data_IF_789465048438
#
_entry.id   IF_789465048438
#
_cell.length_a   1.000
_cell.length_b   1.000
_cell.length_c   1.000
_cell.angle_alpha   90.00
_cell.angle_beta   90.00
_cell.angle_gamma   90.00
#
_symmetry.space_group_name_H-M   'P 1'
#
loop_
_entity.id
_entity.type
_entity.pdbx_description
1 polymer ?
#
# COMPACT_ATOMS: atom_id res chain seq x y z
N UNK A 1 11.84 -27.60 -8.83
CA UNK A 1 13.35 -27.07 -9.27
C UNK A 1 13.80 -28.62 -9.66
N UNK A 2 13.14 -28.73 -11.03
CA UNK A 2 14.08 -29.59 -11.63
C UNK A 2 15.20 -29.33 -12.09
N UNK A 3 16.41 -29.85 -12.12
CA UNK A 3 17.52 -29.73 -12.69
C UNK A 3 17.60 -29.13 -14.77
N UNK A 4 16.39 -29.73 -15.23
CA UNK A 4 15.78 -28.65 -16.58
C UNK A 4 15.50 -27.51 -16.41
N UNK A 5 14.19 -26.97 -15.34
CA UNK A 5 13.83 -25.43 -15.20
C UNK A 5 14.86 -24.91 -15.22
N UNK A 6 16.30 -24.80 -14.13
CA UNK A 6 17.13 -24.26 -14.66
C UNK A 6 18.51 -23.86 -15.35
N UNK A 7 18.23 -25.26 -16.39
CA UNK A 7 18.98 -25.14 -17.51
C UNK A 7 18.65 -24.32 -17.96
N UNK A 8 17.12 -24.07 -18.57
CA UNK A 8 16.27 -23.21 -19.66
C UNK A 8 15.81 -21.58 -19.46
N UNK A 9 16.07 -21.87 -17.92
CA UNK A 9 16.22 -20.26 -17.04
C UNK A 9 17.04 -19.59 -17.45
N UNK A 10 18.67 -19.93 -17.66
CA UNK A 10 19.74 -19.79 -18.04
C UNK A 10 20.05 -19.07 -19.54
N UNK A 11 19.05 -19.51 -19.86
CA UNK A 11 18.90 -18.94 -21.51
C UNK A 11 17.50 -18.06 -21.70
N UNK A 12 16.62 -18.05 -21.12
CA UNK A 12 15.97 -17.25 -21.36
C UNK A 12 14.96 -16.77 -19.62
N UNK A 13 16.40 -15.84 -18.98
CA UNK A 13 15.81 -15.26 -18.18
C UNK A 13 13.97 -14.86 -18.11
N UNK A 14 13.31 -15.23 -17.35
CA UNK A 14 11.74 -14.81 -17.55
C UNK A 14 11.90 -13.25 -16.21
N UNK A 15 10.92 -12.37 -16.33
CA UNK A 15 10.51 -11.71 -15.01
C UNK A 15 10.03 -12.07 -13.82
N UNK A 16 10.75 -11.74 -12.38
CA UNK A 16 10.60 -12.70 -11.45
C UNK A 16 9.81 -11.25 -10.39
N UNK A 17 8.73 -11.31 -9.87
CA UNK A 17 8.00 -10.75 -8.92
C UNK A 17 9.23 -10.14 -7.22
N UNK A 18 8.94 -9.61 -6.84
CA UNK A 18 9.90 -8.87 -5.73
C UNK A 18 9.11 -9.38 -4.49
N UNK A 19 9.63 -8.93 -3.20
CA UNK A 19 9.24 -9.08 -2.31
C UNK A 19 9.27 -7.65 -1.26
N UNK A 20 8.44 -5.88 -1.39
CA UNK A 20 8.75 -5.06 -1.08
C UNK A 20 8.57 -4.88 0.24
N UNK A 21 9.48 -4.16 0.98
CA UNK A 21 9.48 -4.01 2.42
C UNK A 21 8.35 -2.60 2.59
N UNK A 22 7.16 -2.63 2.53
CA UNK A 22 6.29 -1.35 3.42
C UNK A 22 6.90 -1.06 4.57
N UNK A 23 7.25 0.24 4.48
CA UNK A 23 7.40 1.27 5.74
C UNK A 23 6.34 2.22 6.02
N UNK A 24 5.21 2.40 5.02
CA UNK A 24 4.57 3.84 4.46
C UNK A 24 3.13 3.62 4.74
N UNK A 25 2.71 4.35 5.51
CA UNK A 25 1.33 3.97 5.82
C UNK A 25 0.21 5.41 5.53
N UNK A 26 -0.51 5.30 4.37
CA UNK A 26 -1.59 6.35 4.09
C UNK A 26 -2.69 5.85 4.64
N UNK A 27 -3.29 6.85 5.91
CA UNK A 27 -4.29 7.03 6.43
C UNK A 27 -5.45 6.97 5.40
N UNK A 28 -6.77 6.55 5.52
CA UNK A 28 -8.13 6.91 5.09
C UNK A 28 -8.79 8.47 5.84
N UNK A 29 -9.19 8.94 5.03
CA UNK A 29 -9.74 10.05 5.62
C UNK A 29 -11.38 10.24 5.75
N UNK A 30 -12.06 8.91 5.12
CA UNK A 30 -13.21 9.37 5.36
C UNK A 30 -13.86 8.27 6.77
N UNK A 31 -14.88 8.77 7.64
CA UNK A 31 -14.51 7.72 9.01
C UNK A 31 -15.35 6.91 8.80
N UNK A 32 -16.27 6.88 8.46
CA UNK A 32 -17.15 5.78 7.66
C UNK A 32 -16.58 4.71 7.07
N UNK A 33 -15.75 5.09 5.90
CA UNK A 33 -14.35 4.18 5.33
C UNK A 33 -13.73 3.24 6.71
N UNK A 34 -13.15 3.88 7.36
CA UNK A 34 -12.25 3.87 8.82
C UNK A 34 -13.31 2.25 9.72
N UNK A 35 -14.57 3.20 10.15
CA UNK A 35 -15.05 2.23 10.33
C UNK A 35 -15.92 0.78 10.07
N UNK A 36 -15.96 0.77 8.46
CA UNK A 36 -16.50 -0.60 8.20
C UNK A 36 -15.14 -1.24 7.91
N UNK A 37 -14.35 -0.56 7.81
CA UNK A 37 -12.96 -1.22 7.98
C UNK A 37 -12.89 -1.77 9.53
N UNK A 38 -12.96 -1.29 10.09
CA UNK A 38 -13.12 -1.85 11.64
C UNK A 38 -14.50 -2.55 11.94
N UNK A 39 -15.09 -3.06 11.60
CA UNK A 39 -16.40 -3.93 11.33
C UNK A 39 -15.59 -5.70 11.07
N UNK A 40 -14.81 -4.74 9.21
CA UNK A 40 -14.29 -5.97 8.61
C UNK A 40 -13.24 -7.14 9.43
N UNK A 41 -12.41 -6.04 9.74
CA UNK A 41 -11.01 -6.41 10.50
C UNK A 41 -11.33 -7.17 11.62
N UNK A 42 -12.32 -6.93 12.47
CA UNK A 42 -12.70 -7.64 14.01
C UNK A 42 -13.20 -8.83 13.47
N UNK A 43 -13.94 -8.83 12.16
CA UNK A 43 -14.40 -10.65 11.77
C UNK A 43 -13.28 -11.22 11.92
N UNK A 44 -12.23 -10.43 10.82
CA UNK A 44 -11.36 -11.31 10.40
C UNK A 44 -10.12 -11.65 11.28
N UNK A 45 -10.27 -10.94 12.66
CA UNK A 45 -9.27 -11.28 13.88
C UNK A 45 -10.23 -12.27 14.49
N UNK A 46 -11.47 -11.85 14.46
CA UNK A 46 -12.32 -13.32 15.46
C UNK A 46 -11.79 -15.02 14.47
N UNK A 47 -11.47 -14.81 13.42
CA UNK A 47 -11.62 -15.77 12.41
C UNK A 47 -9.93 -16.00 12.68
N UNK A 48 -9.48 -15.33 12.32
CA UNK A 48 -7.82 -15.89 13.27
C UNK A 48 -7.66 -16.11 14.84
N UNK A 49 -8.08 -16.22 15.78
CA UNK A 49 -8.40 -16.35 17.21
C UNK A 49 -8.66 -18.04 17.31
N UNK A 50 -9.98 -17.88 16.18
CA UNK A 50 -10.58 -19.20 15.92
C UNK A 50 -9.37 -20.70 15.54
N UNK A 51 -8.51 -20.00 15.10
CA UNK A 51 -7.58 -21.15 14.83
C UNK A 51 -7.19 -21.99 15.76
N UNK A 52 -6.03 -21.59 16.75
CA UNK A 52 -5.53 -21.88 17.85
C UNK A 52 -6.23 -22.66 19.01
N UNK A 53 -7.18 -21.87 19.10
CA UNK A 53 -8.40 -22.51 20.04
C UNK A 53 -9.20 -23.58 19.36
N UNK A 54 -9.31 -24.13 18.12
CA UNK A 54 -9.47 -25.75 17.56
C UNK A 54 -8.07 -26.19 17.30
N UNK A 55 -7.10 -25.56 17.39
CA UNK A 55 -5.93 -27.05 16.97
C UNK A 55 -5.01 -26.63 17.99
N UNK A 56 -4.98 -26.23 19.11
CA UNK A 56 -4.45 -26.32 19.92
C UNK A 56 -4.58 -26.62 21.87
N UNK A 57 -3.85 -27.79 22.35
CA UNK A 57 -4.64 -28.13 23.45
C UNK A 57 -4.26 -27.05 24.20
N UNK A 58 -4.46 -25.69 24.61
CA UNK A 58 -4.04 -24.56 25.33
C UNK A 58 -5.42 -24.79 25.85
N UNK A 59 -5.52 -24.39 27.43
CA UNK A 59 -6.50 -24.48 28.03
C UNK A 59 -6.79 -22.57 29.28
N UNK A 60 -8.09 -22.06 29.21
CA UNK A 60 -7.57 -20.82 29.96
C UNK A 60 -6.63 -19.60 29.36
N UNK A 61 -5.93 -19.35 29.90
CA UNK A 61 -5.49 -17.81 29.55
C UNK A 61 -4.39 -17.86 28.75
N UNK A 62 -3.42 -19.23 28.79
CA UNK A 62 -2.69 -19.03 28.17
C UNK A 62 -2.97 -19.06 26.48
N UNK A 63 -3.89 -19.83 26.40
CA UNK A 63 -4.81 -20.03 25.01
C UNK A 63 -4.86 -18.61 24.16
N UNK A 64 -5.45 -17.40 25.14
CA UNK A 64 -5.29 -16.42 24.54
C UNK A 64 -4.25 -15.52 24.32
N UNK A 65 -3.11 -16.12 25.20
CA UNK A 65 -2.04 -15.30 25.21
C UNK A 65 -1.37 -15.94 23.77
N UNK A 66 -1.42 -17.05 23.54
CA UNK A 66 -0.21 -17.61 22.32
C UNK A 66 -1.41 -17.21 21.07
N UNK A 67 -2.33 -17.03 20.86
CA UNK A 67 -3.55 -16.19 19.70
C UNK A 67 -3.19 -14.99 19.81
N UNK A 68 -3.33 -14.22 20.78
CA UNK A 68 -2.82 -12.94 20.64
C UNK A 68 -1.57 -12.74 19.96
N UNK A 69 -0.10 -13.98 20.64
CA UNK A 69 1.25 -13.88 20.08
C UNK A 69 1.42 -14.05 18.69
N UNK A 70 0.57 -14.82 18.24
CA UNK A 70 0.72 -15.39 16.92
C UNK A 70 -0.14 -14.29 16.05
N UNK A 71 -1.26 -13.67 16.43
CA UNK A 71 -1.80 -12.69 15.63
C UNK A 71 -1.20 -11.51 14.99
N UNK A 72 -0.27 -11.07 16.75
CA UNK A 72 0.61 -9.86 16.42
C UNK A 72 1.93 -10.03 15.51
N UNK A 73 2.04 -11.11 15.31
CA UNK A 73 3.16 -12.03 14.78
C UNK A 73 2.91 -11.76 13.03
N UNK A 74 1.92 -12.40 12.57
CA UNK A 74 1.32 -12.21 11.84
C UNK A 74 0.78 -11.24 10.92
N UNK A 75 0.00 -10.27 11.70
CA UNK A 75 0.28 -8.94 11.33
C UNK A 75 1.41 -7.95 11.12
N UNK A 76 2.30 -7.95 12.19
CA UNK A 76 3.58 -7.64 11.87
C UNK A 76 4.47 -8.22 10.50
N UNK A 77 4.56 -9.34 10.50
CA UNK A 77 4.90 -9.65 8.94
C UNK A 77 3.92 -9.13 7.87
N UNK A 78 2.67 -9.43 7.90
CA UNK A 78 1.84 -9.38 6.90
C UNK A 78 1.66 -7.28 6.72
N UNK A 79 1.94 -6.59 7.41
CA UNK A 79 2.25 -5.09 7.57
C UNK A 79 3.66 -4.74 6.47
N UNK A 80 4.60 -5.30 7.15
CA UNK A 80 6.22 -5.30 6.50
C UNK A 80 6.22 -5.74 5.18
N UNK A 81 5.62 -7.24 4.77
CA UNK A 81 6.19 -7.85 3.35
C UNK A 81 5.07 -7.55 2.83
N UNK A 82 5.05 -6.81 1.99
CA UNK A 82 4.25 -7.22 -0.01
C UNK A 82 4.67 -7.40 -0.87
N UNK A 83 4.48 -9.31 -0.95
CA UNK A 83 4.67 -10.06 -2.00
C UNK A 83 4.20 -9.54 -3.34
N UNK A 84 4.72 -8.53 -4.28
CA UNK A 84 4.09 -8.67 -5.63
C UNK A 84 4.60 -9.45 -6.62
N UNK A 85 3.71 -10.95 -7.11
CA UNK A 85 3.32 -11.35 -7.87
C UNK A 85 3.68 -11.09 -9.62
N UNK A 86 4.89 -11.44 -10.48
CA UNK A 86 4.73 -10.58 -11.93
C UNK A 86 3.51 -11.87 -12.57
N UNK A 87 1.97 -10.87 -12.60
CA UNK A 87 1.16 -12.10 -13.47
C UNK A 87 1.54 -12.68 -14.29
N UNK A 88 2.28 -11.57 -15.39
CA UNK A 88 2.49 -12.18 -16.84
C UNK A 88 3.53 -13.57 -17.34
N UNK A 89 3.63 -13.95 -15.78
CA UNK A 89 4.68 -15.16 -15.54
C UNK A 89 4.80 -16.16 -14.83
N UNK A 90 3.42 -16.28 -14.78
CA UNK A 90 2.49 -17.49 -14.21
C UNK A 90 2.12 -18.47 -14.88
N UNK A 91 3.00 -19.11 -15.80
CA UNK A 91 2.38 -20.25 -16.17
C UNK A 91 1.45 -20.03 -17.61
N UNK A 92 1.08 -21.11 -17.67
CA UNK A 92 0.11 -21.42 -18.86
C UNK A 92 -1.61 -21.44 -17.90
N UNK A 93 -2.69 -20.40 -18.62
CA UNK A 93 -3.95 -20.03 -17.75
C UNK A 93 -3.76 -19.44 -16.70
N UNK A 94 -2.86 -18.35 -16.43
CA UNK A 94 -2.63 -17.54 -15.57
C UNK A 94 -2.37 -18.24 -14.12
N UNK A 95 -1.64 -19.39 -14.08
CA UNK A 95 -1.28 -19.44 -12.69
C UNK A 95 -1.63 -20.97 -11.96
N UNK A 96 -2.45 -21.55 -13.00
CA UNK A 96 -3.67 -22.73 -13.43
C UNK A 96 -2.66 -24.12 -13.44
N UNK A 97 -1.67 -24.46 -14.33
CA UNK A 97 -0.53 -25.22 -14.84
C UNK A 97 0.70 -24.54 -14.91
N UNK A 98 1.47 -25.41 -13.91
CA UNK A 98 2.68 -25.27 -14.00
C UNK A 98 4.02 -24.75 -15.31
N UNK A 99 4.45 -24.00 -15.66
CA UNK A 99 5.41 -24.12 -17.00
C UNK A 99 6.93 -25.07 -16.00
N UNK A 100 6.64 -26.14 -16.92
CA UNK A 100 8.00 -26.73 -16.30
C UNK A 100 9.85 -26.47 -16.68
N UNK A 101 9.49 -25.45 -17.55
CA UNK A 101 10.67 -24.72 -18.54
C UNK A 101 11.04 -23.40 -17.63
N UNK A 102 10.52 -22.97 -16.47
CA UNK A 102 11.02 -21.88 -15.71
C UNK A 102 10.83 -21.54 -14.33
N UNK A 103 11.83 -21.71 -13.64
CA UNK A 103 11.81 -20.96 -12.19
C UNK A 103 11.06 -20.16 -11.81
N UNK A 104 11.13 -19.28 -12.71
CA UNK A 104 10.91 -17.83 -12.52
C UNK A 104 8.72 -17.90 -11.93
N UNK A 105 8.51 -19.04 -12.66
CA UNK A 105 7.12 -19.14 -12.51
C UNK A 105 6.49 -19.62 -10.57
N UNK A 106 7.78 -20.98 -10.99
CA UNK A 106 7.18 -21.42 -9.12
C UNK A 106 7.75 -20.18 -8.31
N UNK A 107 8.30 -19.55 -8.49
CA UNK A 107 8.66 -18.34 -7.46
C UNK A 107 7.57 -17.30 -7.45
N UNK A 108 6.61 -16.78 -8.64
CA UNK A 108 5.61 -15.57 -9.08
C UNK A 108 4.37 -16.72 -8.31
N UNK A 109 4.30 -18.25 -8.50
CA UNK A 109 3.21 -18.56 -7.48
C UNK A 109 3.18 -18.61 -6.24
N UNK A 110 4.25 -18.97 -5.94
CA UNK A 110 4.70 -18.21 -4.31
C UNK A 110 4.27 -17.43 -3.35
N UNK A 111 4.72 -16.22 -4.51
CA UNK A 111 4.17 -14.80 -3.73
C UNK A 111 3.08 -14.59 -3.78
N UNK A 112 2.00 -15.38 -5.29
CA UNK A 112 0.69 -14.81 -5.53
C UNK A 112 0.02 -15.85 -4.06
N UNK A 113 0.49 -16.59 -3.95
CA UNK A 113 0.28 -17.34 -2.30
C UNK A 113 0.43 -16.99 -1.28
N UNK A 114 1.45 -15.95 -1.03
CA UNK A 114 1.94 -15.21 -0.03
C UNK A 114 1.43 -14.14 0.26
N UNK A 115 0.63 -13.16 -0.73
CA UNK A 115 0.23 -11.93 -1.13
C UNK A 115 -1.11 -12.57 -1.02
N UNK A 116 -2.08 -13.87 -1.10
CA UNK A 116 -3.42 -14.66 -0.74
C UNK A 116 -3.43 -14.84 1.24
N UNK A 117 -2.21 -14.82 1.56
CA UNK A 117 -2.13 -15.34 2.79
C UNK A 117 -1.65 -14.40 3.76
N UNK A 118 -1.29 -13.21 3.54
CA UNK A 118 -0.69 -11.91 3.95
C UNK A 118 -2.03 -11.00 4.11
N UNK A 119 -2.28 -11.18 2.95
CA UNK A 119 -3.53 -9.69 2.72
C UNK A 119 -4.43 -9.66 3.33
N UNK A 120 -4.92 -10.40 4.32
CA UNK A 120 -6.34 -10.26 5.51
C UNK A 120 -5.08 -9.79 6.55
N UNK A 121 -3.75 -9.97 6.92
CA UNK A 121 -2.95 -9.59 8.17
C UNK A 121 -2.84 -7.95 8.01
N UNK A 122 -2.32 -7.56 6.70
CA UNK A 122 -2.27 -6.12 5.96
C UNK A 122 -3.23 -5.39 6.43
N UNK A 123 -3.96 -6.01 5.84
CA UNK A 123 -5.96 -5.49 5.92
C UNK A 123 -5.84 -4.87 7.57
N UNK A 124 -6.04 -5.98 8.32
CA UNK A 124 -5.72 -5.51 10.09
C UNK A 124 -5.25 -4.24 10.50
N UNK A 125 -3.94 -4.69 9.85
CA UNK A 125 -2.82 -4.05 10.34
C UNK A 125 -2.95 -2.61 9.88
N UNK A 126 -3.61 -2.05 8.01
CA UNK A 126 -4.08 -0.60 8.02
C UNK A 126 -5.21 -0.39 8.50
N UNK A 127 -6.06 -1.30 9.01
CA UNK A 127 -7.12 -0.97 9.81
C UNK A 127 -6.94 -0.69 11.42
N UNK A 128 -6.35 -1.08 11.55
CA UNK A 128 -5.68 -0.39 12.52
C UNK A 128 -4.49 1.13 13.03
N UNK A 129 -4.01 1.11 12.14
CA UNK A 129 -3.51 2.49 11.39
C UNK A 129 -4.22 3.83 11.44
N UNK A 130 -5.52 3.61 10.37
CA UNK A 130 -6.51 4.20 9.96
C UNK A 130 -6.94 4.51 11.31
N UNK A 131 -7.37 3.54 12.39
CA UNK A 131 -8.02 4.24 13.68
C UNK A 131 -7.17 5.08 14.36
N UNK A 132 -5.91 4.38 14.57
CA UNK A 132 -4.97 5.17 15.60
C UNK A 132 -4.69 6.87 14.97
N UNK A 133 -4.61 6.76 13.86
CA UNK A 133 -4.68 8.02 12.95
C UNK A 133 -6.11 9.11 12.73
N UNK A 134 -7.01 8.14 12.98
CA UNK A 134 -8.38 8.89 13.43
C UNK A 134 -8.45 9.42 15.10
N UNK A 135 -8.15 8.86 15.54
CA UNK A 135 -7.65 9.01 17.60
C UNK A 135 -6.68 10.41 17.47
N UNK A 136 -5.87 10.59 16.44
CA UNK A 136 -4.81 11.29 16.62
C UNK A 136 -3.80 10.60 17.39
N UNK A 137 -3.33 9.58 17.15
CA UNK A 137 -2.46 9.09 18.47
C UNK A 137 -1.25 8.60 17.11
N UNK A 138 -1.30 8.48 15.76
CA UNK A 138 -0.61 8.63 15.33
C UNK A 138 -0.42 9.62 13.91
N UNK A 139 0.49 10.05 13.11
CA UNK A 139 0.41 10.76 12.01
C UNK A 139 0.23 9.98 11.06
N UNK A 140 -0.46 10.08 9.76
CA UNK A 140 -0.39 9.51 8.36
C UNK A 140 0.73 10.25 7.72
N UNK A 141 1.56 9.24 6.64
CA UNK A 141 3.03 10.32 6.12
C UNK A 141 1.80 10.81 5.58
N UNK A 142 2.80 11.85 5.25
CA UNK A 142 2.23 12.95 3.73
C UNK A 142 2.25 12.19 2.36
N UNK A 143 0.89 11.85 1.72
CA UNK A 143 0.68 11.44 0.77
C UNK A 143 0.80 12.82 -0.61
N UNK A 144 2.15 12.45 -1.16
CA UNK A 144 1.90 13.41 -2.96
C UNK A 144 0.84 13.17 -3.07
N UNK A 145 -0.35 14.10 -2.47
CA UNK A 145 -2.04 13.75 -2.70
C UNK A 145 -2.44 15.06 -4.02
N UNK A 146 -1.65 14.46 -5.15
CA UNK A 146 -1.99 15.14 -6.18
C UNK A 146 -2.61 13.39 -6.94
N UNK A 147 -4.14 13.81 -7.47
CA UNK A 147 -4.70 12.91 -8.47
C UNK A 147 -3.03 12.11 -9.47
N UNK A 148 -2.31 12.89 -9.62
CA UNK A 148 -1.24 12.03 -10.40
C UNK A 148 -0.83 11.03 -9.83
N UNK A 149 -0.35 10.85 -8.77
CA UNK A 149 0.35 10.18 -8.32
C UNK A 149 -0.43 8.37 -8.00
N UNK A 150 -2.02 8.57 -7.66
CA UNK A 150 -3.01 7.95 -7.84
C UNK A 150 -3.33 7.16 -9.38
N UNK A 151 -3.10 8.04 -10.53
CA UNK A 151 -2.85 8.04 -11.82
C UNK A 151 -1.77 6.95 -12.02
N UNK A 152 -0.68 7.38 -11.62
CA UNK A 152 0.75 6.55 -11.75
C UNK A 152 1.13 5.29 -11.29
N UNK A 153 0.40 5.03 -10.03
CA UNK A 153 0.30 3.69 -9.27
C UNK A 153 -0.62 2.68 -9.58
N UNK A 154 -1.32 3.46 -9.89
CA UNK A 154 -2.89 2.42 -10.74
C UNK A 154 -2.99 2.38 -12.62
N UNK A 155 -1.31 2.96 -12.99
CA UNK A 155 -1.24 2.43 -14.57
C UNK A 155 -1.94 3.00 -15.51
N UNK A 156 -2.81 4.02 -15.37
CA UNK A 156 -3.37 4.88 -15.84
C UNK A 156 -2.85 5.67 -16.89
N UNK A 157 -2.41 5.47 -18.04
CA UNK A 157 -1.63 6.20 -19.29
C UNK A 157 -2.36 7.58 -19.71
N UNK A 158 -0.94 8.43 -19.50
CA UNK A 158 -1.88 9.73 -19.66
C UNK A 158 -2.68 10.31 -21.02
N UNK A 159 -3.02 8.88 -22.07
CA UNK A 159 -3.97 9.46 -22.87
C UNK A 159 -5.03 9.54 -23.08
N UNK A 160 -5.71 9.33 -22.10
CA UNK A 160 -7.12 9.88 -21.46
C UNK A 160 -7.22 11.47 -21.47
N UNK A 161 -7.62 12.22 -22.97
CA UNK A 161 -7.60 13.36 -22.82
C UNK A 161 -9.06 13.68 -22.33
N UNK A 162 -9.59 14.02 -21.60
CA UNK A 162 -10.88 15.02 -20.44
C UNK A 162 -11.67 15.56 -21.84
N UNK A 163 -11.13 15.57 -23.52
CA UNK A 163 -11.93 16.27 -24.43
C UNK A 163 -13.35 16.39 -24.12
N UNK A 164 -14.65 15.68 -23.51
CA UNK A 164 -15.42 15.68 -23.39
C UNK A 164 -16.29 15.68 -21.95
N UNK A 165 -15.08 16.25 -20.84
CA UNK A 165 -15.90 16.42 -19.58
C UNK A 165 -15.76 18.51 -19.40
N UNK A 166 -17.49 18.50 -20.03
CA UNK A 166 -17.73 20.03 -20.06
C UNK A 166 -17.52 20.60 -18.33
N UNK A 167 -16.06 20.81 -18.74
CA UNK A 167 -16.02 21.89 -16.91
C UNK A 167 -16.63 23.10 -17.51
N UNK A 168 -17.74 22.81 -16.15
CA UNK A 168 -18.31 24.15 -15.32
C UNK A 168 -17.01 24.82 -15.32
N UNK A 169 -16.53 25.83 -15.56
CA UNK A 169 -15.65 26.35 -14.93
C UNK A 169 -16.16 26.87 -13.99
N UNK A 170 -15.05 26.48 -12.80
CA UNK A 170 -15.51 27.51 -11.26
C UNK A 170 -14.92 28.62 -11.91
N UNK A 171 -15.30 29.47 -10.54
CA UNK A 171 -14.82 30.88 -11.11
C UNK A 171 -13.13 30.82 -10.71
N UNK A 172 -12.76 31.50 -11.16
CA UNK A 172 -11.11 31.86 -11.31
C UNK A 172 -11.13 32.63 -9.99
N UNK A 173 -10.71 32.07 -8.65
CA UNK A 173 -10.11 33.10 -7.12
C UNK A 173 -8.75 33.48 -7.55
N UNK A 174 -8.32 33.58 -8.95
CA UNK A 174 -6.79 34.10 -9.53
C UNK A 174 -7.19 35.57 -9.32
N UNK A 175 -8.58 36.14 -9.80
CA UNK A 175 -8.86 37.39 -9.85
C UNK A 175 -8.48 38.36 -8.44
N UNK A 176 -9.14 37.94 -7.60
CA UNK A 176 -8.99 38.42 -6.00
C UNK A 176 -7.29 38.41 -5.12
N UNK A 177 -6.54 37.61 -5.91
CA UNK A 177 -4.87 38.17 -5.67
C UNK A 177 -4.00 39.16 -6.14
N UNK A 178 -4.73 39.21 -7.52
CA UNK A 178 -4.05 40.17 -8.63
C UNK A 178 -4.36 41.62 -8.22
N UNK A 179 -5.24 42.29 -7.12
CA UNK A 179 -5.27 43.28 -6.92
C UNK A 179 -4.57 43.45 -5.13
N UNK A 180 -4.04 42.79 -4.73
CA UNK A 180 -3.91 42.89 -3.51
C UNK A 180 -2.53 43.71 -2.94
N UNK A 181 -1.66 43.34 -4.12
CA UNK A 181 -0.67 43.93 -4.55
C UNK A 181 0.61 42.70 -3.86
N UNK A 182 0.30 42.09 -3.33
CA UNK A 182 1.38 40.87 -2.81
C UNK A 182 2.05 40.13 -3.74
N UNK A 183 3.33 40.10 -3.16
CA UNK A 183 4.38 39.41 -4.42
C UNK A 183 3.63 37.75 -3.88
N UNK A 184 4.01 36.83 -5.26
CA UNK A 184 3.15 35.84 -4.92
C UNK A 184 4.15 34.48 -4.01
N UNK A 185 5.31 34.96 -3.52
CA UNK A 185 5.85 34.38 -2.36
C UNK A 185 5.32 34.78 -0.71
N UNK A 186 5.00 36.08 -0.71
CA UNK A 186 4.30 36.15 0.45
C UNK A 186 2.56 35.58 0.83
N UNK A 187 1.95 35.53 -0.58
CA UNK A 187 0.41 35.29 -0.70
C UNK A 187 0.72 33.47 -0.22
N UNK A 188 1.70 32.62 -0.52
CA UNK A 188 2.34 30.98 -0.31
C UNK A 188 2.60 31.22 0.69
N UNK A 189 3.58 31.88 1.17
CA UNK A 189 3.73 31.97 2.60
C UNK A 189 2.66 32.14 3.82
N UNK A 190 1.89 32.95 3.56
CA UNK A 190 0.51 33.19 4.34
C UNK A 190 -0.23 31.76 4.04
N UNK A 191 -0.88 31.49 3.01
CA UNK A 191 -1.46 30.08 2.61
C UNK A 191 -0.80 29.02 3.43
N UNK A 192 0.32 28.66 3.08
CA UNK A 192 1.11 27.45 3.09
C UNK A 192 1.78 27.05 4.72
N UNK A 193 2.22 28.21 5.04
CA UNK A 193 2.35 28.22 6.48
C UNK A 193 4.73 28.32 6.08
N UNK A 194 5.14 27.83 4.76
CA UNK A 194 5.81 27.57 4.36
C UNK A 194 7.04 28.78 4.12
N UNK A 195 7.58 29.43 6.01
CA UNK A 195 8.86 30.06 5.31
C UNK A 195 9.18 29.25 4.20
N UNK A 196 9.85 30.16 3.06
CA UNK A 196 10.66 29.82 2.34
C UNK A 196 12.34 29.87 3.22
N UNK A 197 12.33 28.32 2.84
CA UNK A 197 14.07 28.14 3.35
C UNK A 197 15.04 28.60 2.46
N UNK A 198 15.08 29.88 2.17
CA UNK A 198 15.93 30.73 1.22
C UNK A 198 17.24 29.74 1.72
N UNK A 199 17.67 29.19 0.38
CA UNK A 199 19.07 28.44 0.70
C UNK A 199 20.33 29.95 0.74
N UNK A 200 20.39 29.74 1.91
CA UNK A 200 21.62 30.55 1.69
C UNK A 200 22.97 29.72 1.05
N UNK A 201 23.12 29.86 -0.23
CA UNK A 201 24.05 29.59 -0.67
C UNK A 201 25.32 30.97 -0.57
N UNK A 202 26.51 30.68 0.68
CA UNK A 202 26.37 31.67 1.04
C UNK A 202 28.15 31.45 -0.01
N UNK A 203 28.27 31.84 -1.04
CA UNK A 203 29.18 32.43 -2.09
C UNK A 203 29.97 33.17 -1.21
N UNK A 204 30.72 32.65 -0.44
CA UNK A 204 32.22 33.03 0.36
C UNK A 204 33.04 32.27 0.20
N UNK A 205 34.12 32.89 0.02
CA UNK A 205 35.60 32.48 -0.27
C UNK A 205 36.02 30.82 -0.61
#
# INVERSE_FOLDING_TARGET
>A
MSFYEYWCEQYDPQPVGNVELNTEHVAQQSEWVVFFKLIAAVLMTAGLFWVPFHFLPLTGWHSVVVAVGIALIYVGLAFFFVPQANTDNMGWLGGMVDDPFHISDDWNRSLMFFHAVLGPGRFIAGTLLDVACLLGVTRSDPIPMSNEYYRQQMGYSEDYTTANATMTELPSEQEEIADSGMSREEANQQRYGLTSARFLINDDE
#
